data_IF_866845559102
#
_entry.id   IF_866845559102
#
_cell.length_a   1.000
_cell.length_b   1.000
_cell.length_c   1.000
_cell.angle_alpha   90.00
_cell.angle_beta   90.00
_cell.angle_gamma   90.00
#
_symmetry.space_group_name_H-M   'P 1'
#
loop_
_entity.id
_entity.type
_entity.pdbx_description
1 polymer ?
#
# COMPACT_ATOMS: atom_id res chain seq x y z
N UNK A 1 -4.56 -5.45 -28.64
CA UNK A 1 -5.84 -5.21 -27.93
C UNK A 1 -5.90 -6.12 -26.49
N UNK A 2 -5.89 -7.85 -26.85
CA UNK A 2 -6.19 -8.46 -26.01
C UNK A 2 -4.68 -8.48 -24.85
N UNK A 3 -3.58 -8.18 -25.38
CA UNK A 3 -2.63 -8.15 -24.22
C UNK A 3 -3.04 -7.20 -23.06
N UNK A 4 -3.22 -6.16 -23.54
CA UNK A 4 -3.07 -4.95 -22.98
C UNK A 4 -4.19 -5.27 -21.82
N UNK A 5 -5.36 -5.65 -21.92
CA UNK A 5 -6.41 -6.03 -21.71
C UNK A 5 -6.32 -7.12 -19.96
N UNK A 6 -5.49 -7.91 -20.60
CA UNK A 6 -5.05 -8.99 -19.78
C UNK A 6 -3.81 -8.48 -18.69
N UNK A 7 -3.21 -8.00 -19.05
CA UNK A 7 -1.96 -7.43 -17.79
C UNK A 7 -3.58 -6.24 -16.94
N UNK A 8 -3.93 -5.51 -17.45
CA UNK A 8 -4.57 -4.96 -16.75
C UNK A 8 -5.76 -5.67 -15.53
N UNK A 9 -6.44 -6.80 -16.13
CA UNK A 9 -7.17 -7.83 -15.78
C UNK A 9 -6.13 -8.50 -14.07
N UNK A 10 -4.51 -9.03 -14.69
CA UNK A 10 -3.82 -9.47 -13.81
C UNK A 10 -3.80 -8.67 -12.80
N UNK A 11 -3.17 -7.25 -12.99
CA UNK A 11 -2.76 -6.14 -12.44
C UNK A 11 -4.21 -6.05 -11.20
N UNK A 12 -5.26 -5.66 -11.70
CA UNK A 12 -6.64 -5.05 -10.77
C UNK A 12 -6.60 -6.49 -9.50
N UNK A 13 -6.58 -7.68 -10.62
CA UNK A 13 -6.96 -9.25 -9.47
C UNK A 13 -5.70 -8.75 -8.18
N UNK A 14 -4.20 -8.62 -8.80
CA UNK A 14 -3.13 -8.68 -7.68
C UNK A 14 -3.73 -7.75 -6.87
N UNK A 15 -4.02 -6.41 -7.13
CA UNK A 15 -4.35 -5.15 -6.41
C UNK A 15 -5.46 -5.33 -5.48
N UNK A 16 -6.52 -5.98 -6.17
CA UNK A 16 -7.74 -6.56 -5.07
C UNK A 16 -7.14 -7.30 -3.65
N UNK A 17 -6.66 -8.05 -4.17
CA UNK A 17 -6.31 -9.54 -3.61
C UNK A 17 -5.59 -9.54 -2.24
N UNK A 18 -4.84 -8.15 -2.31
CA UNK A 18 -4.08 -7.78 -1.37
C UNK A 18 -4.52 -7.93 -0.41
N UNK A 19 -5.85 -7.25 0.26
CA UNK A 19 -6.41 -7.56 1.64
C UNK A 19 -6.18 -8.78 2.46
N UNK A 20 -6.62 -9.90 1.26
CA UNK A 20 -7.07 -10.86 1.88
C UNK A 20 -5.85 -11.74 1.97
N UNK A 21 -4.71 -11.37 1.03
CA UNK A 21 -3.06 -11.91 1.51
C UNK A 21 -2.54 -10.88 2.84
N UNK A 22 -3.09 -10.05 3.23
CA UNK A 22 -2.49 -9.47 4.38
C UNK A 22 -2.89 -10.21 6.02
N UNK A 23 -4.64 -10.39 5.56
CA UNK A 23 -5.43 -11.34 6.37
C UNK A 23 -4.68 -12.40 6.56
N UNK A 24 -4.53 -13.33 5.35
CA UNK A 24 -4.46 -14.56 5.69
C UNK A 24 -2.43 -14.50 6.46
N UNK A 25 -1.79 -14.10 6.09
CA UNK A 25 -0.40 -13.79 6.70
C UNK A 25 -0.33 -13.56 8.53
N UNK A 26 -1.70 -12.83 8.74
CA UNK A 26 -1.65 -12.39 10.26
C UNK A 26 -2.64 -13.32 10.91
N UNK A 27 -3.39 -14.39 10.15
CA UNK A 27 -4.22 -15.11 10.38
C UNK A 27 -4.34 -16.23 12.03
N UNK A 28 -4.49 -15.81 12.84
CA UNK A 28 -4.61 -16.95 14.33
C UNK A 28 -3.63 -16.38 15.27
N UNK A 29 -2.98 -14.89 14.82
CA UNK A 29 -1.75 -13.97 15.50
C UNK A 29 -2.65 -13.97 16.56
N UNK A 30 -1.86 -13.76 17.98
CA UNK A 30 -2.44 -13.23 19.09
C UNK A 30 -1.59 -11.51 19.10
N UNK A 31 -2.46 -10.93 20.41
CA UNK A 31 -1.92 -9.50 20.54
C UNK A 31 -0.54 -9.11 20.64
N UNK A 32 0.36 -10.48 21.14
CA UNK A 32 1.92 -10.70 21.45
C UNK A 32 2.48 -11.02 20.41
N UNK A 33 1.77 -11.69 19.22
CA UNK A 33 2.50 -12.29 18.11
C UNK A 33 2.70 -11.02 17.18
N UNK A 34 1.73 -9.93 17.16
CA UNK A 34 2.13 -8.61 16.41
C UNK A 34 2.84 -8.03 17.25
N UNK A 35 3.38 -8.27 18.17
CA UNK A 35 4.73 -7.12 18.17
C UNK A 35 6.24 -8.34 18.06
N UNK A 36 5.91 -8.81 17.15
CA UNK A 36 7.35 -9.89 16.76
C UNK A 36 7.76 -8.73 15.51
N UNK A 37 9.13 -8.95 15.67
CA UNK A 37 9.94 -8.22 14.66
C UNK A 37 10.80 -9.48 13.86
N UNK A 38 11.56 -9.48 12.82
CA UNK A 38 12.51 -10.32 12.26
C UNK A 38 13.52 -10.13 13.26
N UNK A 39 14.28 -9.10 13.48
CA UNK A 39 15.15 -8.95 13.98
C UNK A 39 14.79 -7.31 14.75
N UNK A 40 15.92 -7.22 16.16
CA UNK A 40 16.10 -5.51 16.37
C UNK A 40 16.55 -4.63 14.99
N UNK A 41 15.47 -4.06 15.62
CA UNK A 41 15.74 -2.84 14.75
C UNK A 41 14.91 -2.68 13.39
N UNK A 42 14.02 -4.02 13.22
CA UNK A 42 13.15 -4.34 12.22
C UNK A 42 11.88 -3.57 12.60
N UNK A 43 10.59 -3.49 11.99
CA UNK A 43 9.44 -3.33 12.29
C UNK A 43 8.80 -4.60 12.69
N UNK A 44 8.04 -4.41 13.81
CA UNK A 44 6.86 -5.50 13.91
C UNK A 44 5.49 -5.76 13.26
N UNK A 45 5.10 -6.59 13.02
CA UNK A 45 4.17 -7.50 11.93
C UNK A 45 2.99 -6.20 12.38
N UNK A 46 3.09 -5.62 13.74
CA UNK A 46 1.77 -4.48 13.77
C UNK A 46 1.97 -3.40 13.02
N UNK A 47 3.30 -2.66 13.01
CA UNK A 47 4.05 -1.47 12.36
C UNK A 47 4.09 -1.73 10.80
N UNK A 48 4.18 -3.30 10.10
CA UNK A 48 4.00 -3.51 8.94
C UNK A 48 2.77 -3.62 8.74
N UNK A 49 1.70 -3.94 8.99
CA UNK A 49 0.12 -3.63 8.98
C UNK A 49 -0.40 -2.58 8.95
N UNK A 50 0.37 -1.64 9.78
CA UNK A 50 0.00 -0.46 9.85
C UNK A 50 0.22 0.83 8.55
N UNK A 51 1.56 0.31 8.08
CA UNK A 51 2.56 1.44 7.37
C UNK A 51 2.27 0.42 5.85
N UNK A 52 1.73 -0.80 5.54
CA UNK A 52 0.97 -0.66 4.60
C UNK A 52 -0.12 -0.48 4.17
N UNK A 53 -1.45 -0.22 4.88
CA UNK A 53 -2.79 0.79 5.04
C UNK A 53 -2.60 2.12 4.56
N UNK A 54 -1.32 2.59 5.46
CA UNK A 54 -1.34 4.34 5.61
C UNK A 54 -1.33 4.36 4.21
N UNK A 55 0.05 4.08 3.62
CA UNK A 55 0.75 3.99 2.81
C UNK A 55 -0.10 4.14 1.24
N UNK A 56 -1.42 3.09 1.64
CA UNK A 56 -2.53 2.76 0.52
C UNK A 56 -3.26 3.84 0.39
N UNK A 57 -3.42 4.40 1.53
CA UNK A 57 -4.48 5.50 1.53
C UNK A 57 -3.59 6.64 1.16
N UNK A 58 -2.59 7.03 1.47
CA UNK A 58 -1.89 7.72 0.21
C UNK A 58 -2.18 7.71 -1.02
N UNK A 59 -1.85 6.69 -1.78
CA UNK A 59 -1.77 6.27 -2.76
C UNK A 59 -2.83 6.45 -3.71
N UNK A 60 -3.94 5.87 -2.37
CA UNK A 60 -5.69 6.00 -3.11
C UNK A 60 -6.08 7.70 -3.42
N UNK A 61 -5.42 8.52 -2.91
CA UNK A 61 -5.47 9.78 -3.39
C UNK A 61 -4.96 10.45 -4.26
N UNK A 62 -3.66 9.85 -4.85
CA UNK A 62 -3.02 10.15 -6.51
C UNK A 62 -4.19 9.57 -7.10
N UNK A 63 -4.76 8.32 -7.00
CA UNK A 63 -5.39 7.67 -8.34
C UNK A 63 -6.75 8.65 -8.38
N UNK A 64 -7.41 9.36 -7.25
CA UNK A 64 -8.83 10.11 -7.22
C UNK A 64 -8.16 11.26 -7.83
N UNK A 65 -7.15 11.96 -7.25
CA UNK A 65 -7.12 13.03 -8.08
C UNK A 65 -6.27 13.21 -9.30
N UNK A 66 -5.57 11.87 -9.85
CA UNK A 66 -5.51 11.64 -11.36
C UNK A 66 -6.74 11.56 -12.02
N UNK A 67 -7.85 10.65 -12.03
CA UNK A 67 -9.16 10.80 -12.65
C UNK A 67 -9.42 12.27 -12.30
N UNK A 68 -9.20 12.69 -11.40
CA UNK A 68 -10.34 14.31 -11.28
C UNK A 68 -9.84 15.07 -11.87
N UNK A 69 -8.29 15.79 -11.83
CA UNK A 69 -7.69 16.49 -12.67
C UNK A 69 -6.13 15.87 -13.28
N UNK A 70 -6.07 15.52 -14.29
CA UNK A 70 -5.22 14.65 -14.96
C UNK A 70 -4.04 16.13 -15.22
N UNK A 71 -2.97 15.74 -15.26
CA UNK A 71 -1.74 15.79 -15.41
C UNK A 71 -1.25 17.44 -14.24
N UNK A 72 -1.79 17.56 -13.41
CA UNK A 72 -1.82 18.11 -12.40
C UNK A 72 -0.86 17.41 -11.44
N UNK A 73 -0.12 18.31 -10.26
CA UNK A 73 1.10 17.62 -9.37
C UNK A 73 0.42 17.19 -8.41
N UNK A 74 0.61 16.15 -7.45
CA UNK A 74 0.56 15.59 -6.56
C UNK A 74 1.62 15.98 -5.16
N UNK A 75 1.26 16.36 -4.80
CA UNK A 75 2.53 16.89 -3.24
C UNK A 75 2.58 16.16 -2.13
N UNK A 76 3.22 15.19 -2.27
CA UNK A 76 3.94 14.11 -1.35
C UNK A 76 5.26 15.06 -0.76
N UNK A 77 5.81 15.75 -1.09
CA UNK A 77 6.92 16.54 0.13
C UNK A 77 7.02 16.02 1.24
N UNK A 78 5.88 16.37 2.27
CA UNK A 78 5.29 16.73 3.70
C UNK A 78 5.48 15.16 4.36
N UNK A 79 5.34 14.11 3.27
CA UNK A 79 5.71 12.03 3.57
C UNK A 79 6.90 12.40 3.38
N UNK A 80 7.79 12.70 2.58
CA UNK A 80 9.24 12.53 2.55
C UNK A 80 10.27 13.43 3.40
N UNK A 81 9.22 14.28 3.84
CA UNK A 81 10.61 15.11 4.70
C UNK A 81 10.63 14.33 6.26
N UNK A 82 10.07 13.81 6.41
CA UNK A 82 10.82 12.23 7.47
C UNK A 82 10.81 11.21 6.85
N UNK A 83 11.74 9.92 7.59
CA UNK A 83 12.22 8.86 7.63
C UNK A 83 10.84 8.14 8.28
N UNK A 84 10.81 6.83 7.09
CA UNK A 84 9.46 5.85 7.57
C UNK A 84 9.94 5.54 8.92
N UNK A 85 10.27 5.13 9.59
CA UNK A 85 10.75 5.44 11.36
C UNK A 85 10.20 6.38 12.07
N UNK A 86 9.94 7.54 11.66
CA UNK A 86 9.22 8.57 12.41
C UNK A 86 8.11 8.70 11.69
N UNK A 87 7.61 8.71 11.37
CA UNK A 87 6.25 7.87 10.38
C UNK A 87 5.45 7.09 11.81
N UNK A 88 6.30 5.87 11.77
CA UNK A 88 6.17 4.49 12.68
C UNK A 88 5.72 5.24 14.12
N UNK A 89 6.59 5.90 14.72
CA UNK A 89 6.17 6.59 15.80
C UNK A 89 5.23 7.96 15.38
N UNK A 90 5.05 8.33 15.31
CA UNK A 90 4.32 9.72 14.81
C UNK A 90 2.58 9.27 14.83
N UNK A 91 2.60 8.19 14.13
CA UNK A 91 1.06 7.66 14.18
C UNK A 91 0.97 7.12 14.76
N UNK A 92 1.78 6.41 15.31
CA UNK A 92 1.54 5.51 17.33
C UNK A 92 1.47 4.04 16.70
N UNK A 93 2.32 3.62 15.63
CA UNK A 93 1.90 2.21 15.19
C UNK A 93 2.15 1.01 16.25
N UNK A 94 2.98 1.05 17.11
CA UNK A 94 3.70 0.44 18.12
C UNK A 94 2.14 0.18 18.95
N UNK A 95 1.28 0.89 18.87
CA UNK A 95 -0.10 0.54 20.00
C UNK A 95 -1.37 0.67 19.79
N UNK A 96 -1.87 1.15 18.34
CA UNK A 96 -2.97 1.10 17.34
C UNK A 96 -3.69 -0.67 17.21
N UNK A 97 -4.58 -0.29 17.84
CA UNK A 97 -5.56 -1.71 17.38
C UNK A 97 -4.92 -1.86 15.45
N UNK A 98 -5.21 -3.35 14.93
CA UNK A 98 -5.30 -3.50 13.56
C UNK A 98 -6.38 -3.30 12.80
N UNK A 99 -7.34 -3.62 13.55
CA UNK A 99 -9.25 -4.08 12.91
C UNK A 99 -9.12 -3.11 12.20
N UNK A 100 -9.39 -1.53 12.55
CA UNK A 100 -9.56 -0.55 11.70
C UNK A 100 -8.82 -0.18 10.48
N UNK A 101 -7.75 -0.29 10.66
CA UNK A 101 -6.73 -0.66 9.65
C UNK A 101 -7.09 -1.82 8.69
N UNK A 102 -7.43 -2.68 9.05
CA UNK A 102 -7.42 -3.57 7.96
C UNK A 102 -9.19 -3.27 7.39
N UNK A 103 -9.89 -3.24 7.75
CA UNK A 103 -11.19 -2.57 7.02
C UNK A 103 -11.07 -1.46 6.47
N UNK A 104 -10.28 -0.05 6.52
CA UNK A 104 -9.59 0.55 5.88
C UNK A 104 -9.38 0.25 4.51
N UNK A 105 -8.14 -0.79 4.41
CA UNK A 105 -7.31 -1.11 3.70
C UNK A 105 -8.29 -2.26 2.59
N UNK A 106 -9.43 -2.71 3.14
CA UNK A 106 -9.95 -3.35 2.10
C UNK A 106 -10.91 -2.38 1.82
N UNK A 107 -11.95 -1.55 2.38
CA UNK A 107 -12.44 -0.62 1.82
C UNK A 107 -11.54 0.52 0.75
N UNK A 108 -10.81 0.48 1.28
CA UNK A 108 -9.89 1.54 -0.23
C UNK A 108 -9.80 0.69 -1.29
N UNK A 109 -9.43 -0.50 -1.24
CA UNK A 109 -9.34 -1.17 -2.42
C UNK A 109 -10.70 -1.74 -3.10
N UNK A 110 -11.51 -2.10 -2.73
CA UNK A 110 -12.74 -2.34 -3.37
C UNK A 110 -13.11 -1.23 -4.44
N UNK A 111 -13.00 0.18 -3.39
CA UNK A 111 -13.31 1.46 -3.90
C UNK A 111 -12.48 1.63 -5.17
N UNK A 112 -11.53 1.71 -4.87
CA UNK A 112 -10.71 1.96 -6.10
C UNK A 112 -10.84 1.04 -7.57
N UNK A 113 -10.78 -0.44 -7.04
CA UNK A 113 -11.26 -1.23 -7.72
C UNK A 113 -12.65 -1.10 -8.97
N UNK A 114 -13.74 -0.35 -8.21
CA UNK A 114 -14.72 -0.14 -8.66
C UNK A 114 -14.46 0.99 -9.50
N UNK A 115 -14.04 1.80 -9.05
CA UNK A 115 -13.62 3.33 -10.13
C UNK A 115 -12.37 3.07 -11.30
N UNK A 116 -11.65 2.34 -11.23
CA UNK A 116 -11.20 1.50 -12.84
C UNK A 116 -11.84 0.86 -13.50
N UNK A 117 -13.10 -0.18 -12.99
CA UNK A 117 -13.58 -0.80 -13.66
C UNK A 117 -14.85 0.01 -14.53
N UNK A 118 -15.30 1.03 -13.82
CA UNK A 118 -16.00 1.85 -14.29
C UNK A 118 -15.47 2.93 -15.43
N UNK A 119 -14.25 3.63 -14.96
CA UNK A 119 -13.61 4.55 -15.60
C UNK A 119 -12.45 4.01 -16.50
N UNK A 120 -12.16 3.17 -17.32
CA UNK A 120 -10.87 2.38 -17.99
C UNK A 120 -10.48 3.39 -18.58
N UNK A 121 -10.35 5.08 -19.21
CA UNK A 121 -9.73 6.00 -19.24
C UNK A 121 -8.73 6.27 -18.18
N UNK A 122 -9.33 5.65 -16.52
CA UNK A 122 -8.42 5.92 -15.36
C UNK A 122 -6.66 5.90 -15.63
N UNK A 123 -6.54 4.59 -16.07
CA UNK A 123 -5.48 3.80 -15.69
C UNK A 123 -4.51 4.14 -16.90
N UNK A 124 -4.85 5.58 -17.81
CA UNK A 124 -3.89 5.98 -18.78
C UNK A 124 -3.41 7.28 -18.06
N UNK A 125 -4.33 7.63 -16.80
CA UNK A 125 -4.51 9.17 -16.61
C UNK A 125 -2.91 9.14 -16.14
N UNK A 126 -2.03 10.54 -15.25
CA UNK A 126 -1.39 10.54 -14.69
C UNK A 126 -0.86 11.96 -13.77
N UNK A 127 -0.35 11.60 -13.02
CA UNK A 127 0.03 13.01 -12.17
C UNK A 127 1.63 13.27 -11.92
N UNK A 128 2.21 14.25 -11.83
CA UNK A 128 3.43 14.94 -11.51
C UNK A 128 3.91 14.67 -9.89
N UNK A 129 5.20 14.01 -9.83
CA UNK A 129 5.52 13.94 -8.70
C UNK A 129 6.85 14.32 -8.82
N UNK A 130 7.40 15.54 -7.31
CA UNK A 130 8.73 15.58 -7.42
C UNK A 130 9.25 14.96 -6.07
N UNK A 131 10.04 14.23 -6.68
CA UNK A 131 10.97 12.81 -5.62
C UNK A 131 11.98 13.36 -4.74
N UNK A 132 11.99 12.57 -3.69
CA UNK A 132 12.98 13.48 -2.58
C UNK A 132 13.98 13.85 -3.22
N UNK A 133 15.20 13.29 -4.36
CA UNK A 133 16.23 13.52 -4.84
C UNK A 133 16.03 14.85 -6.04
N UNK A 134 14.62 15.54 -5.86
CA UNK A 134 14.49 16.91 -6.74
C UNK A 134 13.98 16.68 -8.35
N UNK A 135 13.71 15.19 -8.37
CA UNK A 135 13.76 14.82 -9.84
C UNK A 135 11.80 14.61 -10.17
N UNK A 136 11.35 15.49 -11.13
CA UNK A 136 10.05 15.45 -11.37
C UNK A 136 9.70 14.65 -12.64
N UNK A 137 8.72 13.63 -12.09
CA UNK A 137 8.55 12.46 -12.87
C UNK A 137 6.93 12.83 -13.42
N UNK A 138 6.51 11.73 -14.57
CA UNK A 138 5.03 12.01 -14.41
C UNK A 138 4.84 10.58 -14.10
N UNK A 139 3.66 10.04 -13.69
CA UNK A 139 3.51 8.73 -13.06
C UNK A 139 2.17 8.81 -13.48
N UNK A 140 1.65 7.44 -13.84
CA UNK A 140 0.32 6.93 -14.92
C UNK A 140 -0.05 6.13 -13.33
N UNK A 141 -1.46 6.37 -13.37
CA UNK A 141 -2.46 5.17 -12.07
C UNK A 141 -2.22 4.11 -12.45
N UNK A 142 -1.68 3.41 -13.28
CA UNK A 142 -1.44 2.04 -13.79
C UNK A 142 -0.24 1.90 -13.03
N UNK A 143 0.93 2.35 -13.21
CA UNK A 143 2.06 2.21 -12.88
C UNK A 143 1.95 1.79 -10.57
N UNK A 144 1.04 2.89 -10.35
CA UNK A 144 0.51 3.47 -9.14
C UNK A 144 -0.19 1.78 -8.56
N UNK A 145 -1.10 1.57 -9.53
CA UNK A 145 -1.83 0.33 -8.61
C UNK A 145 -0.92 -0.91 -8.73
N UNK A 146 -0.13 -1.18 -9.74
CA UNK A 146 0.90 -2.39 -9.93
C UNK A 146 1.91 -2.20 -8.68
N UNK A 147 2.19 -0.89 -8.30
CA UNK A 147 3.17 -0.20 -7.12
C UNK A 147 2.65 -1.15 -5.92
N UNK A 148 1.14 -0.54 -5.78
CA UNK A 148 0.58 -0.85 -4.46
C UNK A 148 0.33 -2.75 -4.47
N UNK A 149 0.58 -3.19 -5.49
CA UNK A 149 -0.29 -4.43 -5.39
C UNK A 149 1.55 -5.25 -5.09
N UNK A 150 2.29 -5.05 -5.67
CA UNK A 150 3.99 -5.05 -4.97
C UNK A 150 4.12 -5.15 -3.69
N UNK A 151 4.03 -3.90 -2.82
CA UNK A 151 3.84 -3.33 -1.85
C UNK A 151 3.52 -4.57 -0.90
N UNK A 152 2.62 -4.95 -1.18
CA UNK A 152 1.79 -5.82 -0.05
C UNK A 152 2.23 -6.81 -0.10
N UNK A 153 2.61 -7.72 -1.29
CA UNK A 153 3.64 -8.79 -1.20
C UNK A 153 4.61 -8.95 -0.57
N UNK A 154 5.55 -7.52 -0.86
CA UNK A 154 6.78 -7.64 -0.16
C UNK A 154 6.64 -7.63 1.15
N UNK A 155 5.61 -6.60 1.87
CA UNK A 155 5.52 -6.65 3.41
C UNK A 155 4.66 -8.05 3.94
N UNK A 156 4.32 -8.80 3.06
CA UNK A 156 3.85 -9.89 3.10
C UNK A 156 4.76 -10.99 3.57
N UNK A 157 6.02 -10.77 2.99
CA UNK A 157 7.01 -12.09 3.23
C UNK A 157 7.85 -11.57 4.24
N UNK A 158 8.13 -9.92 4.41
CA UNK A 158 8.81 -9.86 6.16
C UNK A 158 7.97 -10.14 6.90
N UNK A 159 6.18 -10.16 7.31
CA UNK A 159 6.07 -10.79 8.27
C UNK A 159 5.96 -12.25 8.53
N UNK A 160 6.19 -12.96 7.12
CA UNK A 160 6.61 -14.16 6.62
C UNK A 160 7.80 -14.24 7.84
N UNK A 161 8.90 -13.95 7.24
CA UNK A 161 10.11 -13.91 8.10
C UNK A 161 10.71 -13.56 9.29
N UNK A 162 9.25 -12.18 9.99
CA UNK A 162 9.30 -12.06 11.19
C UNK A 162 8.27 -13.17 12.10
N UNK A 163 7.71 -14.29 11.64
CA UNK A 163 7.37 -15.43 12.47
C UNK A 163 8.37 -16.32 11.91
N UNK A 164 9.15 -16.75 11.09
CA UNK A 164 9.71 -17.76 11.13
C UNK A 164 10.94 -17.86 11.84
N UNK A 165 11.43 -16.25 12.26
CA UNK A 165 12.80 -16.26 12.65
C UNK A 165 12.02 -16.79 14.66
N UNK A 166 10.94 -16.72 14.88
CA UNK A 166 10.58 -17.12 16.41
C UNK A 166 9.89 -18.23 16.40
N UNK A 167 9.71 -19.22 15.31
CA UNK A 167 9.42 -20.76 15.88
C UNK A 167 10.90 -21.32 15.48
N UNK A 168 11.16 -21.39 16.50
CA UNK A 168 12.80 -22.37 16.96
C UNK A 168 12.16 -23.44 17.82
#
# INVERSE_FOLDING_TARGET
>A
MDKQLSDRNAIISSYAGGPDLLDTAIAGLNTADLDIAESDGRWTIRQIVHHVVDGDDIWKSFIKQAIGNPGSRFELQWYWELPQDEWVERWGYKSRAIEPSLALFRANREHIVQLLQEIPAAWEQTLLILWPKGDEQEVSVAWVVEMQAQHVLGHVEDIRRALKAHRV
#
